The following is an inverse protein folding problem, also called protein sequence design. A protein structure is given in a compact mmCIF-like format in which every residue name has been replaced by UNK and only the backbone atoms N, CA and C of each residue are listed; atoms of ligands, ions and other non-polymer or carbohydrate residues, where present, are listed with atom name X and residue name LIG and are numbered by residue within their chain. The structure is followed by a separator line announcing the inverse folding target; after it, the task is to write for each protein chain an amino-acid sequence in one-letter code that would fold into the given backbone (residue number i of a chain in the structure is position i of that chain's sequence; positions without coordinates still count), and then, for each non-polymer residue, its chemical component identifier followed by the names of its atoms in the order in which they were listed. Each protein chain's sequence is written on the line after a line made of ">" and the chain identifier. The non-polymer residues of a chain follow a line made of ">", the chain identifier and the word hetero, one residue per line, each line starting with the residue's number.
data_IF_722664160527
#
_entry.id   IF_722664160527
#
_cell.length_a   1.000
_cell.length_b   1.000
_cell.length_c   1.000
_cell.angle_alpha   90.00
_cell.angle_beta   90.00
_cell.angle_gamma   90.00
#
_symmetry.space_group_name_H-M   'P 1'
#
loop_
_entity.id
_entity.type
_entity.pdbx_description
1 polymer ?
#
# COMPACT_ATOMS: atom_id res chain seq x y z
N UNK A 1 12.20 8.06 102.81
CA UNK A 1 11.92 8.85 101.70
C UNK A 1 12.91 9.05 100.63
N UNK A 2 14.48 8.71 100.87
CA UNK A 2 15.17 8.80 99.63
C UNK A 2 14.92 7.71 98.85
N UNK A 3 14.92 6.58 98.33
CA UNK A 3 14.58 5.23 97.85
C UNK A 3 13.19 6.06 96.70
N UNK A 4 12.12 6.55 97.38
CA UNK A 4 11.12 7.14 96.67
C UNK A 4 11.81 8.24 96.08
N UNK A 5 12.32 9.23 96.15
CA UNK A 5 12.80 10.48 95.22
C UNK A 5 13.53 9.92 94.22
N UNK A 6 14.66 8.71 94.35
CA UNK A 6 15.12 7.95 93.48
C UNK A 6 14.62 7.38 92.33
N UNK A 7 13.32 6.69 92.57
CA UNK A 7 12.43 6.23 92.07
C UNK A 7 11.37 7.12 91.13
N UNK A 8 11.14 8.38 91.30
CA UNK A 8 10.34 9.48 91.05
C UNK A 8 11.50 9.71 90.36
N UNK A 9 12.55 10.17 90.11
CA UNK A 9 13.13 10.53 88.85
C UNK A 9 13.69 10.11 88.08
N UNK A 10 13.69 8.53 88.71
CA UNK A 10 13.87 7.35 87.40
C UNK A 10 12.64 7.24 86.37
N UNK A 11 11.79 7.30 86.95
CA UNK A 11 10.55 8.01 86.05
C UNK A 11 10.02 8.94 85.27
N UNK A 12 10.06 10.24 85.94
CA UNK A 12 10.46 11.01 85.11
C UNK A 12 11.65 11.07 84.10
N UNK A 13 12.95 10.31 84.16
CA UNK A 13 13.62 10.41 83.28
C UNK A 13 13.04 9.16 81.92
N UNK A 14 12.48 8.55 82.36
CA UNK A 14 12.14 7.43 81.44
C UNK A 14 10.67 8.15 80.63
N UNK A 15 10.15 8.58 80.93
CA UNK A 15 8.94 9.32 80.60
C UNK A 15 9.20 10.16 79.80
N UNK A 16 10.36 11.32 80.27
CA UNK A 16 10.76 12.33 79.18
C UNK A 16 11.38 11.33 78.19
N UNK A 17 12.15 10.39 78.14
CA UNK A 17 12.61 9.14 76.77
C UNK A 17 11.07 8.52 76.34
N UNK A 18 10.56 8.17 76.76
CA UNK A 18 9.62 7.79 76.06
C UNK A 18 8.57 8.98 75.34
N UNK A 19 8.71 10.03 75.60
CA UNK A 19 7.99 11.17 74.69
C UNK A 19 8.38 11.51 73.57
N UNK A 20 10.06 11.50 73.92
CA UNK A 20 10.60 11.60 72.61
C UNK A 20 10.68 10.67 71.84
N UNK A 21 10.72 8.81 72.48
CA UNK A 21 10.18 7.88 71.30
C UNK A 21 8.85 7.85 70.49
N UNK A 22 7.91 8.66 71.42
CA UNK A 22 6.54 8.51 70.71
C UNK A 22 6.96 9.70 68.97
N UNK A 23 7.05 10.56 69.75
CA UNK A 23 7.48 11.68 69.10
C UNK A 23 7.55 11.36 67.97
N UNK A 24 9.07 10.65 67.98
CA UNK A 24 10.04 10.28 66.63
C UNK A 24 9.20 9.13 65.88
N UNK A 25 8.30 8.47 66.72
CA UNK A 25 7.43 7.18 66.13
C UNK A 25 6.04 7.74 65.32
N UNK A 26 5.74 9.33 65.51
CA UNK A 26 4.70 10.04 65.05
C UNK A 26 5.16 10.10 63.73
N UNK A 27 6.32 10.84 63.49
CA UNK A 27 6.74 11.73 62.74
C UNK A 27 6.83 10.52 61.70
N UNK A 28 7.57 9.33 62.23
CA UNK A 28 7.89 8.27 61.42
C UNK A 28 6.78 7.86 60.45
N UNK A 29 5.48 7.73 60.94
CA UNK A 29 3.99 7.23 60.62
C UNK A 29 3.57 8.17 59.81
N UNK A 30 3.73 9.61 60.29
CA UNK A 30 3.52 10.44 59.17
C UNK A 30 4.04 10.36 57.69
N UNK A 31 5.06 10.34 57.73
CA UNK A 31 5.93 10.28 56.31
C UNK A 31 5.59 8.89 55.69
N UNK A 32 5.81 7.67 56.61
CA UNK A 32 5.28 6.77 55.68
C UNK A 32 3.82 6.63 55.01
N UNK A 33 2.68 7.29 55.87
CA UNK A 33 1.46 7.76 55.91
C UNK A 33 1.29 8.96 54.61
N UNK A 34 2.68 9.66 54.15
CA UNK A 34 2.60 10.52 53.07
C UNK A 34 3.52 10.13 51.68
N UNK A 35 4.37 9.25 51.59
CA UNK A 35 5.17 8.66 50.59
C UNK A 35 4.71 7.58 50.40
N UNK A 36 4.03 6.29 50.84
CA UNK A 36 3.70 5.43 50.34
C UNK A 36 2.55 5.40 48.85
N UNK A 37 2.40 4.00 48.46
CA UNK A 37 1.13 4.13 47.28
C UNK A 37 -0.08 3.46 48.25
N UNK A 38 -0.88 4.52 48.58
CA UNK A 38 -1.87 4.19 48.78
C UNK A 38 -3.39 4.03 48.40
N UNK A 39 -4.06 2.64 49.04
CA UNK A 39 -5.68 2.59 48.53
C UNK A 39 -6.23 3.52 49.02
N UNK A 40 -6.73 4.08 47.35
CA UNK A 40 -7.91 4.80 47.43
C UNK A 40 -9.13 4.04 47.33
N UNK A 41 -9.48 4.14 48.42
CA UNK A 41 -10.95 3.40 49.02
C UNK A 41 -12.39 4.01 47.99
N UNK A 42 -12.19 5.33 47.70
CA UNK A 42 -13.37 5.74 46.67
C UNK A 42 -13.32 5.34 45.68
N UNK A 43 -12.08 5.15 45.03
CA UNK A 43 -12.17 4.66 43.62
C UNK A 43 -11.80 3.28 43.82
N UNK A 44 -11.30 2.86 44.44
CA UNK A 44 -10.80 1.40 44.41
C UNK A 44 -9.62 0.49 44.07
N UNK A 45 -8.61 1.31 44.16
CA UNK A 45 -7.34 1.95 43.21
C UNK A 45 -6.35 1.56 44.13
N UNK A 46 -5.08 1.72 44.22
CA UNK A 46 -3.72 2.02 44.59
C UNK A 46 -3.77 3.39 44.05
N UNK A 47 -3.61 4.50 44.48
CA UNK A 47 -3.19 6.04 43.66
C UNK A 47 -1.60 6.21 43.38
N UNK A 48 -1.32 6.61 42.86
CA UNK A 48 0.62 7.03 42.50
C UNK A 48 0.23 8.66 42.74
N UNK A 49 -0.66 9.20 43.31
CA UNK A 49 -0.72 10.43 43.56
C UNK A 49 0.31 11.04 44.65
N UNK A 50 1.16 12.11 44.49
CA UNK A 50 1.89 12.41 45.69
C UNK A 50 2.82 14.01 45.43
N UNK A 51 1.79 14.26 47.00
CA UNK A 51 2.20 15.74 46.95
C UNK A 51 0.59 16.38 46.27
N UNK A 52 0.88 17.43 45.50
CA UNK A 52 0.35 18.36 44.48
C UNK A 52 -0.04 17.94 43.42
N UNK A 53 0.64 16.36 43.19
CA UNK A 53 0.85 15.78 41.84
C UNK A 53 -0.81 14.96 41.49
N UNK A 54 -1.22 15.11 40.43
CA UNK A 54 -2.98 13.38 40.59
C UNK A 54 -2.62 12.33 39.92
N UNK A 55 -1.26 12.63 39.17
CA UNK A 55 -0.55 11.25 39.29
C UNK A 55 1.27 11.16 39.08
N UNK A 56 2.19 10.43 39.25
CA UNK A 56 3.19 10.11 39.21
C UNK A 56 3.86 9.15 38.80
N UNK A 57 4.90 8.85 38.00
CA UNK A 57 5.43 7.64 37.34
C UNK A 57 5.93 6.83 38.38
N UNK A 58 5.05 5.66 37.69
CA UNK A 58 5.92 4.49 38.66
C UNK A 58 7.26 3.87 37.70
N UNK A 59 8.70 3.85 37.93
CA UNK A 59 9.38 3.04 37.65
C UNK A 59 10.37 2.09 38.38
N UNK A 60 11.57 1.59 37.59
CA UNK A 60 12.13 0.63 38.38
C UNK A 60 11.29 -0.24 38.10
N UNK A 61 10.75 -0.61 36.89
CA UNK A 61 9.69 -1.95 37.08
C UNK A 61 10.47 -2.51 36.29
N UNK A 62 10.82 -3.95 36.45
CA UNK A 62 11.20 -5.21 35.57
C UNK A 62 10.23 -5.28 34.68
N UNK A 63 10.74 -6.17 33.78
CA UNK A 63 9.96 -6.18 32.29
C UNK A 63 8.54 -7.37 32.97
N UNK A 64 7.61 -7.29 32.93
CA UNK A 64 6.72 -8.04 33.05
C UNK A 64 6.13 -9.18 32.60
N UNK A 65 5.89 -10.49 32.68
CA UNK A 65 5.44 -11.93 32.22
C UNK A 65 4.16 -11.59 31.25
N UNK A 66 4.62 -11.61 29.78
CA UNK A 66 3.52 -11.70 29.04
C UNK A 66 3.08 -12.28 28.15
N UNK A 67 1.90 -12.87 29.21
CA UNK A 67 1.04 -14.01 28.60
C UNK A 67 -0.63 -13.50 29.02
N UNK A 68 -1.75 -13.98 28.21
CA UNK A 68 -3.04 -14.13 28.18
C UNK A 68 -3.87 -14.08 29.64
N UNK A 69 -2.93 -14.29 30.67
CA UNK A 69 -3.28 -14.22 32.37
C UNK A 69 -2.46 -13.57 33.24
N UNK A 70 -1.42 -12.67 33.02
CA UNK A 70 -0.60 -12.26 33.66
C UNK A 70 -1.13 -10.58 34.21
N UNK A 71 -1.05 -10.97 35.48
CA UNK A 71 -1.15 -9.76 36.33
C UNK A 71 0.35 -9.00 36.81
N UNK A 72 1.18 -9.05 35.70
CA UNK A 72 2.24 -8.01 36.20
C UNK A 72 2.45 -6.85 35.29
N UNK A 73 2.86 -5.85 35.74
CA UNK A 73 2.69 -4.10 35.03
C UNK A 73 3.75 -4.57 34.24
N UNK A 74 3.67 -4.20 33.00
CA UNK A 74 4.80 -4.82 31.83
C UNK A 74 5.52 -2.76 31.71
N UNK A 75 6.86 -2.99 31.36
CA UNK A 75 7.89 -1.29 31.33
C UNK A 75 7.64 -0.98 30.16
N UNK A 76 7.98 0.26 29.94
CA UNK A 76 8.46 0.95 28.65
C UNK A 76 9.30 -0.08 27.92
N UNK A 77 10.15 -0.42 27.57
CA UNK A 77 10.68 -1.34 26.84
C UNK A 77 10.03 -2.31 26.21
N UNK A 78 9.13 -2.68 26.62
CA UNK A 78 8.74 -3.72 26.50
C UNK A 78 7.29 -3.33 25.38
N UNK A 79 6.76 -2.14 25.47
CA UNK A 79 6.18 -1.81 24.30
C UNK A 79 6.50 -1.33 23.52
N UNK A 80 7.76 -0.33 23.36
CA UNK A 80 8.79 0.00 22.47
C UNK A 80 9.28 -1.00 21.75
N UNK A 81 9.39 -2.21 21.99
CA UNK A 81 10.20 -3.16 21.51
C UNK A 81 8.60 -3.94 21.01
N UNK A 82 7.98 -4.07 20.97
CA UNK A 82 6.77 -4.37 20.60
C UNK A 82 6.58 -3.51 19.49
N UNK A 83 5.97 -1.77 19.42
CA UNK A 83 6.10 -1.05 18.77
C UNK A 83 7.13 -1.18 17.67
N UNK A 84 8.20 -1.35 17.82
CA UNK A 84 9.14 -1.63 17.08
C UNK A 84 9.43 -2.98 15.78
N UNK A 85 8.99 -4.46 16.41
CA UNK A 85 8.82 -5.16 15.73
C UNK A 85 7.45 -5.09 14.90
N UNK A 86 6.50 -4.24 15.28
CA UNK A 86 5.11 -3.69 14.17
C UNK A 86 5.85 -2.55 12.97
N UNK A 87 6.71 -2.03 13.29
CA UNK A 87 7.26 -0.65 12.32
C UNK A 87 8.27 -1.51 11.61
N UNK A 88 8.76 -2.80 11.95
CA UNK A 88 10.02 -3.57 11.14
C UNK A 88 9.21 -4.46 9.90
N UNK A 89 7.95 -5.01 10.62
CA UNK A 89 6.84 -6.01 9.50
C UNK A 89 6.72 -4.97 8.72
N UNK A 90 6.25 -3.52 9.03
CA UNK A 90 5.51 -3.09 7.79
C UNK A 90 6.59 -2.06 6.89
N UNK A 91 7.83 -2.29 7.35
CA UNK A 91 8.92 -1.99 6.45
C UNK A 91 8.41 0.17 5.85
N UNK A 92 9.07 0.32 4.86
CA UNK A 92 8.52 1.63 4.37
C UNK A 92 9.12 2.66 4.75
N UNK A 93 10.10 2.56 5.54
CA UNK A 93 10.55 3.37 6.62
C UNK A 93 9.89 3.66 8.22
N UNK A 94 8.83 2.87 8.23
CA UNK A 94 7.99 3.15 9.54
C UNK A 94 8.91 2.57 10.49
N UNK A 95 8.81 3.04 11.60
CA UNK A 95 9.74 3.66 12.85
C UNK A 95 9.45 4.03 13.88
N UNK A 96 9.84 3.80 15.11
CA UNK A 96 9.56 4.62 16.50
C UNK A 96 10.38 5.34 17.24
N UNK A 97 10.34 6.47 17.42
CA UNK A 97 11.14 7.27 17.36
C UNK A 97 11.33 7.54 18.88
N UNK A 98 12.43 8.13 19.41
CA UNK A 98 12.71 8.07 21.00
C UNK A 98 11.47 8.38 21.76
N UNK A 99 10.01 9.27 21.37
CA UNK A 99 9.58 9.03 22.23
C UNK A 99 8.58 8.27 22.28
N UNK A 100 8.98 7.22 21.75
CA UNK A 100 7.93 6.39 21.66
C UNK A 100 6.80 6.57 20.48
N UNK A 101 7.05 7.18 19.67
CA UNK A 101 5.81 7.58 18.63
C UNK A 101 6.03 6.84 17.72
N UNK A 102 5.39 5.98 17.30
CA UNK A 102 4.96 5.08 16.29
C UNK A 102 4.74 6.36 14.51
N UNK A 103 5.80 5.96 13.55
CA UNK A 103 5.77 6.96 12.81
C UNK A 103 5.21 5.51 11.53
N UNK A 104 4.66 5.72 10.78
CA UNK A 104 3.93 4.64 9.40
C UNK A 104 4.65 4.33 8.55
N UNK A 105 4.77 3.64 7.59
CA UNK A 105 4.92 2.91 6.22
C UNK A 105 4.91 3.93 5.61
N UNK A 106 5.94 4.70 4.59
CA UNK A 106 5.76 4.90 3.42
C UNK A 106 5.98 3.94 2.01
N UNK A 107 5.24 3.83 1.29
CA UNK A 107 5.20 2.88 0.09
C UNK A 107 5.36 3.81 -1.33
N UNK A 108 6.79 3.52 -1.80
CA UNK A 108 6.04 4.10 -3.00
C UNK A 108 6.07 3.66 -4.50
N UNK A 109 4.85 4.02 -4.87
CA UNK A 109 4.59 3.40 -5.97
C UNK A 109 4.28 3.93 -7.30
N UNK A 110 5.19 4.06 -8.48
CA UNK A 110 4.77 5.04 -8.99
C UNK A 110 5.84 6.53 -8.76
N UNK A 111 4.84 7.33 -9.01
CA UNK A 111 5.87 8.76 -8.46
C UNK A 111 4.73 8.98 -7.01
N UNK A 112 3.90 8.24 -6.56
CA UNK A 112 3.03 8.43 -5.37
C UNK A 112 3.52 7.69 -4.40
N UNK A 113 3.47 8.74 -3.08
CA UNK A 113 3.41 7.79 -1.85
C UNK A 113 2.37 7.40 -0.70
N UNK A 114 2.06 6.33 -0.33
CA UNK A 114 1.15 5.77 0.38
C UNK A 114 1.17 5.30 1.90
N UNK A 115 0.85 5.74 2.29
CA UNK A 115 0.51 5.42 3.94
C UNK A 115 0.25 4.43 4.50
N UNK A 116 -0.49 3.48 3.84
CA UNK A 116 -0.56 2.25 4.51
C UNK A 116 -0.81 1.42 3.67
N UNK A 117 -0.79 -0.28 3.99
CA UNK A 117 -0.38 -1.20 2.62
C UNK A 117 -1.96 -1.24 2.32
N UNK A 118 -2.99 -1.23 2.47
CA UNK A 118 -4.29 -1.21 1.65
C UNK A 118 -4.31 -0.07 0.41
N UNK A 119 -3.90 0.84 0.40
CA UNK A 119 -3.56 1.95 -0.32
C UNK A 119 -2.63 1.54 -1.51
N UNK A 120 -1.30 1.34 -1.20
CA UNK A 120 -0.51 0.91 -1.73
C UNK A 120 -0.96 -0.53 -3.10
N UNK A 121 -1.32 -1.43 -2.13
CA UNK A 121 -2.17 -2.74 -2.83
C UNK A 121 -2.58 -2.08 -3.70
N UNK A 122 -4.23 -1.58 -3.49
CA UNK A 122 -5.17 -1.05 -4.48
C UNK A 122 -4.25 0.13 -5.49
N UNK A 123 -3.22 0.79 -5.06
CA UNK A 123 -2.69 1.45 -6.66
C UNK A 123 -2.04 0.58 -7.42
N UNK A 124 -1.12 -0.63 -6.33
CA UNK A 124 -0.26 -1.53 -7.78
C UNK A 124 -1.58 -2.66 -8.44
N UNK A 125 -2.68 -2.62 -7.72
CA UNK A 125 -4.11 -3.25 -8.65
C UNK A 125 -4.41 -2.58 -9.59
N UNK A 126 -4.13 -0.84 -9.37
CA UNK A 126 -4.88 -0.32 -10.49
C UNK A 126 -4.11 -0.14 -11.40
N UNK A 127 -2.20 0.08 -11.26
CA UNK A 127 -1.48 -0.10 -11.89
C UNK A 127 -1.22 -1.28 -13.27
N UNK A 128 -1.17 -2.26 -12.52
CA UNK A 128 -0.99 -3.42 -13.80
C UNK A 128 -2.00 -3.53 -14.19
N UNK A 129 -3.47 -3.25 -13.80
CA UNK A 129 -4.46 -3.06 -15.14
C UNK A 129 -4.60 -2.32 -16.10
N UNK A 130 -3.65 -0.65 -15.93
CA UNK A 130 -4.03 0.19 -16.79
C UNK A 130 -2.83 -0.44 -17.80
N UNK A 131 -1.57 -1.18 -17.40
CA UNK A 131 -0.86 -1.38 -18.26
C UNK A 131 -0.90 -2.40 -19.20
N UNK A 132 -2.07 -3.60 -18.78
CA UNK A 132 -2.22 -4.90 -19.50
C UNK A 132 -3.57 -3.99 -20.22
N UNK A 133 -4.25 -3.14 -19.75
CA UNK A 133 -5.83 -2.71 -21.08
C UNK A 133 -5.00 -2.17 -21.99
N UNK A 134 -3.72 -1.90 -21.94
CA UNK A 134 -3.28 -1.05 -23.48
C UNK A 134 -2.24 -2.66 -24.16
N UNK A 135 -2.13 -3.68 -23.69
CA UNK A 135 -1.26 -4.40 -24.67
C UNK A 135 -2.19 -4.86 -25.58
N UNK A 136 -1.62 -5.49 -26.73
CA UNK A 136 -1.95 -6.38 -27.51
C UNK A 136 -1.98 -8.31 -26.80
N UNK A 137 -3.55 -8.02 -26.26
CA UNK A 137 -3.45 -9.33 -25.14
C UNK A 137 -4.10 -10.40 -26.38
N UNK A 138 -3.97 -11.88 -25.81
CA UNK A 138 -4.31 -13.26 -26.17
C UNK A 138 -5.78 -13.31 -25.90
N UNK A 139 -6.86 -13.32 -26.62
CA UNK A 139 -8.15 -14.09 -26.01
C UNK A 139 -8.06 -15.42 -26.09
N UNK A 140 -8.44 -16.21 -24.83
CA UNK A 140 -8.22 -17.14 -24.87
C UNK A 140 -9.77 -17.82 -25.00
N UNK A 141 -10.99 -17.14 -25.07
CA UNK A 141 -11.96 -17.40 -25.69
C UNK A 141 -12.11 -17.29 -26.98
N UNK A 142 -11.55 -16.57 -27.93
CA UNK A 142 -11.16 -16.43 -29.42
C UNK A 142 -10.30 -17.05 -29.92
N UNK A 143 -8.88 -17.79 -28.85
CA UNK A 143 -8.25 -18.28 -29.54
C UNK A 143 -6.75 -17.98 -30.23
N UNK A 144 -6.83 -16.37 -30.22
CA UNK A 144 -6.21 -15.49 -30.90
C UNK A 144 -5.83 -14.55 -29.71
N UNK A 145 -4.83 -13.17 -30.60
CA UNK A 145 -4.50 -12.45 -30.01
C UNK A 145 -5.58 -11.33 -30.09
N UNK A 146 -5.79 -10.36 -30.00
CA UNK A 146 -7.12 -9.42 -29.99
C UNK A 146 -6.68 -8.16 -30.22
N UNK A 147 -6.69 -7.09 -31.40
CA UNK A 147 -6.90 -5.95 -31.75
C UNK A 147 -7.55 -5.06 -30.95
N UNK A 148 -8.71 -5.45 -30.11
CA UNK A 148 -9.70 -4.80 -29.45
C UNK A 148 -9.30 -3.50 -28.48
N UNK A 149 -9.56 -2.80 -28.16
CA UNK A 149 -8.87 -1.86 -27.41
C UNK A 149 -10.17 -1.01 -26.83
N UNK A 150 -10.33 0.02 -25.82
CA UNK A 150 -10.82 1.00 -25.25
C UNK A 150 -12.26 0.14 -24.94
N UNK A 151 -13.20 0.93 -24.30
CA UNK A 151 -14.33 0.21 -23.19
C UNK A 151 -15.57 0.44 -23.98
N UNK A 152 -15.53 -0.30 -25.34
CA UNK A 152 -16.57 -0.30 -26.51
C UNK A 152 -15.93 -1.69 -26.60
N UNK A 153 -15.22 -1.86 -26.79
CA UNK A 153 -14.05 -3.41 -27.40
C UNK A 153 -14.06 -3.61 -28.92
N UNK A 154 -14.57 -2.21 -29.38
CA UNK A 154 -14.22 -1.80 -30.73
C UNK A 154 -12.92 -2.22 -31.37
N UNK A 155 -12.79 -3.30 -32.93
CA UNK A 155 -11.46 -3.39 -33.11
C UNK A 155 -10.75 -1.86 -33.62
N UNK A 156 -9.49 -2.40 -33.46
CA UNK A 156 -8.73 -0.72 -33.47
C UNK A 156 -7.46 -1.37 -34.83
N UNK A 157 -6.80 -0.34 -35.32
CA UNK A 157 -5.85 -0.12 -36.30
C UNK A 157 -4.51 -0.93 -35.75
N UNK A 158 -3.73 -1.57 -36.14
CA UNK A 158 -2.34 -2.06 -35.93
C UNK A 158 -1.46 -1.27 -36.93
N UNK A 159 -0.90 -0.46 -36.29
CA UNK A 159 -0.04 0.72 -37.53
C UNK A 159 1.74 -0.03 -37.08
N UNK A 160 2.46 0.70 -37.77
CA UNK A 160 4.08 0.55 -37.81
C UNK A 160 4.37 -0.55 -38.07
N UNK A 161 3.87 -1.76 -38.97
CA UNK A 161 3.79 -2.84 -39.18
C UNK A 161 4.96 -3.01 -40.62
N UNK A 162 5.98 -3.12 -40.49
CA UNK A 162 6.94 -3.20 -41.76
C UNK A 162 6.46 -4.22 -42.93
N UNK A 163 6.91 -3.88 -43.87
CA UNK A 163 6.87 -4.72 -45.21
C UNK A 163 6.86 -6.33 -44.49
N UNK A 164 5.97 -7.31 -44.53
CA UNK A 164 5.79 -9.10 -44.23
C UNK A 164 6.65 -9.36 -45.20
N UNK A 165 7.45 -10.36 -45.41
CA UNK A 165 7.68 -11.54 -46.65
C UNK A 165 6.76 -12.05 -47.38
N UNK A 166 6.77 -11.93 -48.52
CA UNK A 166 5.79 -12.70 -49.36
C UNK A 166 6.24 -13.43 -49.99
N UNK A 167 5.94 -14.94 -49.81
CA UNK A 167 6.41 -16.07 -49.86
C UNK A 167 5.09 -17.67 -49.22
N UNK A 168 5.20 -18.23 -49.64
CA UNK A 168 4.00 -19.43 -50.08
C UNK A 168 4.34 -20.26 -48.55
N UNK A 169 5.34 -19.86 -47.62
CA UNK A 169 5.50 -20.17 -46.09
C UNK A 169 5.69 -19.16 -45.33
N UNK A 170 5.40 -17.71 -45.76
CA UNK A 170 5.37 -16.81 -44.81
C UNK A 170 4.56 -16.72 -43.58
N UNK A 171 4.47 -15.94 -42.39
CA UNK A 171 4.18 -16.24 -41.07
C UNK A 171 3.67 -14.25 -41.00
N UNK A 172 4.59 -13.63 -41.68
CA UNK A 172 4.51 -12.07 -41.57
C UNK A 172 3.09 -11.30 -41.78
N UNK A 173 3.12 -10.56 -41.19
CA UNK A 173 1.67 -9.39 -41.45
C UNK A 173 2.34 -8.58 -42.61
N UNK A 174 1.00 -8.76 -43.71
CA UNK A 174 1.90 -7.66 -44.50
C UNK A 174 0.53 -6.28 -44.02
N UNK A 175 1.32 -5.10 -44.54
CA UNK A 175 0.26 -3.47 -44.23
C UNK A 175 0.22 -3.28 -45.52
N UNK A 176 -0.39 -2.50 -45.48
CA UNK A 176 -1.38 -1.64 -46.61
C UNK A 176 -0.58 -1.27 -47.90
N UNK A 177 0.68 -0.93 -47.54
CA UNK A 177 2.05 -0.76 -48.85
C UNK A 177 1.61 -1.69 -50.03
N UNK A 178 1.62 -2.84 -49.50
CA UNK A 178 2.19 -4.29 -50.10
C UNK A 178 0.48 -4.18 -51.00
N UNK A 179 -0.48 -4.43 -49.97
CA UNK A 179 -1.90 -4.66 -50.54
C UNK A 179 -2.00 -3.16 -51.97
N UNK A 180 -1.77 -2.49 -51.78
CA UNK A 180 -1.58 -1.10 -52.63
C UNK A 180 -0.55 -1.79 -54.03
N UNK A 181 0.51 -2.24 -53.61
CA UNK A 181 1.13 -2.27 -55.00
C UNK A 181 0.20 -3.32 -55.72
N UNK A 182 -0.05 -4.76 -55.18
CA UNK A 182 -0.61 -5.74 -55.87
C UNK A 182 -1.94 -4.85 -56.47
N UNK A 183 -2.59 -4.39 -55.70
CA UNK A 183 -4.01 -3.23 -56.64
C UNK A 183 -2.97 -2.28 -57.61
N UNK A 184 -2.40 -1.94 -57.36
CA UNK A 184 -1.65 -0.86 -59.08
C UNK A 184 -1.14 -2.24 -59.54
N UNK A 185 -0.14 -3.25 -59.84
CA UNK A 185 -0.33 -4.41 -60.78
C UNK A 185 -1.35 -4.61 -61.30
N UNK A 186 -2.34 -4.69 -60.25
CA UNK A 186 -3.92 -5.71 -61.36
C UNK A 186 -4.53 -4.13 -61.84
N UNK A 187 -4.29 -3.17 -61.92
CA UNK A 187 -4.88 -2.09 -62.48
C UNK A 187 -4.23 -1.74 -63.96
N UNK A 188 -2.41 -1.73 -63.45
CA UNK A 188 -2.11 -1.43 -64.97
C UNK A 188 -1.83 -2.65 -65.90
N UNK A 189 -2.31 -4.20 -65.32
CA UNK A 189 -2.44 -4.64 -66.25
C UNK A 189 -4.17 -5.12 -66.88
N UNK A 190 -4.94 -4.55 -66.21
CA UNK A 190 -6.40 -4.29 -66.51
C UNK A 190 -6.49 -3.23 -67.83
N UNK A 191 -5.52 -2.23 -67.58
CA UNK A 191 -5.70 -1.20 -68.85
C UNK A 191 -6.93 -0.32 -68.29
N UNK A 192 -7.73 0.12 -69.62
CA UNK A 192 -8.83 0.89 -69.81
C UNK A 192 -9.34 1.94 -69.20
N UNK A 193 -8.32 2.60 -68.16
CA UNK A 193 -8.50 3.40 -67.51
C UNK A 193 -8.55 3.29 -66.82
N UNK A 194 -8.69 2.55 -65.40
CA UNK A 194 -8.83 1.55 -64.02
C UNK A 194 -7.71 2.16 -63.71
N UNK A 195 -8.28 2.65 -62.12
CA UNK A 195 -7.80 3.39 -60.81
C UNK A 195 -7.40 2.44 -59.65
N UNK A 196 -6.69 2.72 -58.88
CA UNK A 196 -6.68 2.27 -57.41
C UNK A 196 -7.44 3.82 -56.65
N UNK A 197 -8.81 3.82 -55.91
CA UNK A 197 -8.74 4.79 -55.09
C UNK A 197 -8.38 5.12 -54.14
N UNK A 198 -8.57 6.59 -53.51
CA UNK A 198 -8.25 6.23 -52.57
C UNK A 198 -8.48 5.50 -50.98
N UNK A 199 -9.79 5.31 -51.50
CA UNK A 199 -10.35 4.35 -50.25
C UNK A 199 -9.88 2.89 -50.38
N UNK A 200 -9.25 2.58 -51.84
CA UNK A 200 -8.28 0.80 -51.87
C UNK A 200 -9.79 0.73 -52.32
N UNK A 201 -10.47 0.83 -53.05
CA UNK A 201 -11.47 0.31 -53.88
C UNK A 201 -10.66 0.25 -55.26
N UNK A 202 -10.94 -0.46 -56.53
CA UNK A 202 -10.65 -0.48 -58.48
C UNK A 202 -11.96 0.44 -58.83
N UNK A 203 -11.60 1.39 -59.67
CA UNK A 203 -12.46 2.06 -60.62
C UNK A 203 -11.88 1.01 -61.65
N UNK A 204 -13.63 0.28 -62.57
CA UNK A 204 -13.39 -0.69 -63.51
C UNK A 204 -12.54 -0.09 -65.38
N UNK A 205 -12.01 -0.75 -65.52
CA UNK A 205 -11.21 -0.67 -66.60
C UNK A 205 -12.77 -0.08 -67.91
N UNK A 206 -12.31 0.77 -68.79
CA UNK A 206 -13.54 1.18 -69.92
C UNK A 206 -12.75 0.65 -71.11
N UNK A 207 -13.28 -0.61 -71.95
CA UNK A 207 -12.72 -1.93 -73.03
C UNK A 207 -13.39 -0.82 -73.92
N UNK A 208 -13.39 -0.47 -74.71
CA UNK A 208 -13.96 0.00 -75.98
C UNK A 208 -13.82 -1.32 -77.53
N UNK A 209 -14.59 -1.85 -77.77
CA UNK A 209 -14.55 -2.67 -78.81
C UNK A 209 -16.13 -2.79 -79.92
N UNK A 210 -15.77 -2.11 -81.16
CA UNK A 210 -17.28 -2.39 -81.90
C UNK A 210 -17.81 -0.77 -81.58
N UNK A 211 -17.26 0.30 -80.84
CA UNK A 211 -18.61 1.16 -79.81
C UNK A 211 -19.15 0.75 -78.95
N UNK A 212 -19.05 -0.22 -78.59
CA UNK A 212 -19.96 -0.57 -76.87
C UNK A 212 -18.22 -0.60 -75.93
N UNK A 213 -18.62 0.07 -74.99
CA UNK A 213 -17.86 0.46 -73.23
C UNK A 213 -18.45 -1.12 -72.93
N UNK A 214 -17.49 -1.81 -72.35
CA UNK A 214 -17.81 -2.79 -71.51
C UNK A 214 -16.13 -2.44 -70.08
N UNK A 215 -16.99 -2.71 -69.12
CA UNK A 215 -16.63 -2.57 -67.84
C UNK A 215 -15.16 -3.60 -67.23
N UNK A 216 -14.87 -4.87 -68.40
CA UNK A 216 -14.28 -6.19 -68.54
C UNK A 216 -14.01 -6.43 -69.29
N UNK A 217 -12.82 -6.88 -69.81
CA UNK A 217 -12.44 -8.02 -70.46
C UNK A 217 -12.88 -9.03 -71.01
N UNK A 218 -13.90 -9.68 -70.39
CA UNK A 218 -14.35 -10.92 -70.84
C UNK A 218 -16.06 -10.41 -71.98
N UNK A 219 -16.50 -9.27 -70.94
CA UNK A 219 -17.52 -8.98 -71.64
C UNK A 219 -17.16 -8.17 -73.06
N UNK A 220 -15.97 -7.24 -73.06
CA UNK A 220 -15.39 -6.40 -74.34
C UNK A 220 -14.96 -7.79 -75.46
N UNK A 221 -14.79 -9.08 -75.30
CA UNK A 221 -13.82 -9.80 -76.17
C UNK A 221 -15.10 -10.42 -76.34
N UNK A 222 -16.09 -10.60 -76.32
CA UNK A 222 -17.80 -11.00 -76.50
C UNK A 222 -18.80 -9.94 -77.35
N UNK A 223 -18.16 -9.04 -77.48
CA UNK A 223 -18.90 -7.61 -78.13
C UNK A 223 -18.53 -7.61 -79.64
#
# INVERSE_FOLDING_TARGET
>A
MATNTTNIATNTSNIATNTTNISNLTETVTNLGEDALKWDKDNGVFTAAHGNNTASKITNILDGTVTATSSDAINGSQLYDLSSNIATYFGGNASVNTDGVFTGPTYKIGETNYYNVGDALAAINSSFSTSLGDALLWDATAGKFSAKHGTNGDASVITDVADGEISDSSSDAVNGSQLHGVSSYVVDALGGGAEVNADGTITAPTETISNADDDNVGDALNA
#
